data_IF_517575877257
#
_entry.id   IF_517575877257
#
_cell.length_a   1.000
_cell.length_b   1.000
_cell.length_c   1.000
_cell.angle_alpha   90.00
_cell.angle_beta   90.00
_cell.angle_gamma   90.00
#
_symmetry.space_group_name_H-M   'P 1'
#
loop_
_entity.id
_entity.type
_entity.pdbx_description
1 polymer ?
#
# COMPACT_ATOMS: atom_id res chain seq x y z
N UNK A 1 13.84 -50.97 14.42
CA UNK A 1 13.76 -49.64 13.73
C UNK A 1 14.16 -48.93 14.38
N UNK A 2 15.73 -48.50 15.11
CA UNK A 2 16.34 -47.62 15.63
C UNK A 2 15.89 -46.20 15.29
N UNK A 3 15.19 -45.43 15.90
CA UNK A 3 14.92 -44.51 16.27
C UNK A 3 16.01 -43.85 17.06
N UNK A 4 17.16 -42.82 16.21
CA UNK A 4 18.37 -42.02 16.41
C UNK A 4 17.29 -41.11 17.58
N UNK A 5 17.85 -40.86 18.68
CA UNK A 5 16.59 -39.39 18.91
C UNK A 5 17.68 -37.98 18.60
N UNK A 6 16.57 -37.23 18.12
CA UNK A 6 16.94 -36.21 17.49
C UNK A 6 17.73 -35.35 18.32
N UNK A 7 19.21 -34.91 17.64
CA UNK A 7 20.15 -34.08 18.64
C UNK A 7 19.78 -32.67 19.23
N UNK A 8 20.08 -32.45 20.22
CA UNK A 8 19.42 -31.41 21.00
C UNK A 8 19.38 -30.01 20.55
N UNK A 9 20.30 -29.51 19.41
CA UNK A 9 20.74 -28.46 18.10
C UNK A 9 19.30 -28.53 17.39
N UNK A 10 19.12 -29.73 17.17
CA UNK A 10 18.03 -29.50 15.77
C UNK A 10 16.72 -29.23 16.49
N UNK A 11 16.16 -29.44 18.12
CA UNK A 11 15.06 -28.98 18.95
C UNK A 11 15.26 -27.60 18.87
N UNK A 12 16.40 -26.95 19.46
CA UNK A 12 16.84 -25.90 19.20
C UNK A 12 16.42 -24.91 18.17
N UNK A 13 17.34 -25.55 16.70
CA UNK A 13 16.52 -24.91 15.42
C UNK A 13 15.03 -24.76 15.24
N UNK A 14 14.38 -25.62 15.65
CA UNK A 14 13.02 -25.78 15.63
C UNK A 14 12.59 -25.05 16.07
N UNK A 15 12.73 -24.40 17.32
CA UNK A 15 12.18 -23.54 18.47
C UNK A 15 12.72 -22.18 17.55
N UNK A 16 13.71 -22.10 17.26
CA UNK A 16 13.72 -20.50 16.57
C UNK A 16 13.17 -20.37 15.67
N UNK A 17 12.93 -21.37 14.58
CA UNK A 17 12.05 -21.42 13.64
C UNK A 17 11.07 -20.65 14.11
N UNK A 18 10.21 -21.21 14.94
CA UNK A 18 8.81 -21.28 15.37
C UNK A 18 8.34 -20.06 15.81
N UNK A 19 9.65 -19.28 16.58
CA UNK A 19 9.82 -17.87 17.16
C UNK A 19 9.98 -16.70 16.26
N UNK A 20 10.46 -17.12 15.10
CA UNK A 20 10.82 -16.12 14.02
C UNK A 20 9.33 -16.32 13.09
N UNK A 21 8.91 -16.99 12.61
CA UNK A 21 7.69 -17.41 12.43
C UNK A 21 6.51 -16.74 13.26
N UNK A 22 6.44 -16.51 14.14
CA UNK A 22 5.43 -16.12 15.04
C UNK A 22 5.65 -14.36 15.28
N UNK A 23 7.14 -14.15 15.40
CA UNK A 23 7.18 -12.47 14.97
C UNK A 23 7.20 -12.25 14.04
N UNK A 24 7.14 -13.42 12.50
CA UNK A 24 6.83 -12.45 11.55
C UNK A 24 5.73 -11.95 11.21
N UNK A 25 5.13 -13.19 11.74
CA UNK A 25 3.68 -13.07 12.16
C UNK A 25 2.79 -12.10 12.17
N UNK A 26 3.33 -11.52 14.08
CA UNK A 26 3.01 -10.19 14.45
C UNK A 26 3.01 -9.12 13.75
N UNK A 27 4.61 -8.92 14.07
CA UNK A 27 4.98 -7.93 12.47
C UNK A 27 4.13 -7.15 11.49
N UNK A 28 3.58 -8.45 10.49
CA UNK A 28 2.48 -8.66 9.54
C UNK A 28 0.91 -8.10 10.12
N UNK A 29 0.94 -8.76 10.76
CA UNK A 29 -0.32 -8.26 11.55
C UNK A 29 -0.64 -6.97 11.94
N UNK A 30 0.41 -6.43 12.78
CA UNK A 30 0.59 -4.93 13.15
C UNK A 30 0.62 -4.34 11.85
N UNK A 31 1.90 -4.97 10.79
CA UNK A 31 1.63 -3.76 9.46
C UNK A 31 0.41 -3.71 8.91
N UNK A 32 -0.13 -4.51 8.54
CA UNK A 32 -2.03 -4.74 8.72
C UNK A 32 -2.77 -3.88 8.81
N UNK A 33 -2.20 -3.67 10.32
CA UNK A 33 -3.31 -2.55 11.09
C UNK A 33 -4.21 -3.59 12.70
N UNK A 34 -3.57 -4.34 12.28
CA UNK A 34 -3.89 -5.06 14.24
C UNK A 34 -4.10 -4.26 15.20
N UNK A 35 -4.89 -3.88 15.80
CA UNK A 35 -4.93 -3.08 16.98
C UNK A 35 -4.92 -1.72 16.67
N UNK A 36 -5.88 -1.38 15.31
CA UNK A 36 -5.89 0.04 15.25
C UNK A 36 -5.11 1.36 14.95
N UNK A 37 -5.08 2.73 14.51
CA UNK A 37 -4.36 3.20 15.05
C UNK A 37 -5.46 4.36 15.86
N UNK A 38 -4.57 5.50 16.31
CA UNK A 38 -5.22 6.49 17.15
C UNK A 38 -6.07 7.40 16.00
N UNK A 39 -6.98 7.87 16.02
CA UNK A 39 -7.43 8.82 15.42
C UNK A 39 -6.57 10.06 15.48
N UNK A 40 -6.23 10.85 14.01
CA UNK A 40 -5.89 12.57 13.73
C UNK A 40 -6.64 13.35 14.70
N UNK A 41 -6.00 14.17 15.60
CA UNK A 41 -6.16 15.38 16.87
C UNK A 41 -6.02 15.84 15.09
N UNK A 42 -6.83 17.27 15.74
CA UNK A 42 -6.94 18.75 14.98
C UNK A 42 -5.78 19.19 14.91
N UNK A 43 -4.27 19.48 15.25
CA UNK A 43 -3.18 19.67 15.86
C UNK A 43 -2.12 19.16 14.30
N UNK A 44 -2.97 17.59 14.81
CA UNK A 44 -1.86 16.82 13.49
C UNK A 44 -2.52 17.20 12.18
N UNK A 45 -3.69 17.36 11.96
CA UNK A 45 -4.14 17.56 10.71
C UNK A 45 -3.56 18.59 10.30
N UNK A 46 -3.84 20.06 10.92
CA UNK A 46 -3.08 21.00 10.22
C UNK A 46 -1.53 21.24 10.10
N UNK A 47 -0.97 20.71 10.94
CA UNK A 47 0.55 20.30 10.74
C UNK A 47 0.49 19.95 9.46
N UNK A 48 0.01 17.90 9.01
CA UNK A 48 0.25 17.44 7.63
C UNK A 48 -0.57 18.04 6.29
N UNK A 49 -1.95 19.48 6.93
CA UNK A 49 -2.23 20.58 5.54
C UNK A 49 -1.27 21.38 5.14
N UNK A 50 -1.14 21.75 6.50
CA UNK A 50 0.33 23.15 6.38
C UNK A 50 1.69 22.70 5.10
N UNK A 51 2.52 20.56 5.98
CA UNK A 51 3.18 20.62 5.29
C UNK A 51 3.08 20.12 3.65
N UNK A 52 1.92 19.79 3.36
CA UNK A 52 1.69 18.87 2.07
C UNK A 52 1.21 20.77 1.13
N UNK A 53 0.50 21.57 1.95
CA UNK A 53 0.67 22.87 1.32
C UNK A 53 1.52 23.12 0.74
N UNK A 54 2.93 23.07 1.60
CA UNK A 54 4.40 23.82 1.74
C UNK A 54 4.45 23.25 -0.17
N UNK A 55 3.99 21.99 -0.42
CA UNK A 55 4.85 21.38 -1.59
C UNK A 55 3.73 21.64 -2.75
N UNK A 56 2.90 22.43 -2.82
CA UNK A 56 2.17 22.82 -4.02
C UNK A 56 3.07 23.23 -4.75
N UNK A 57 3.85 24.38 -4.62
CA UNK A 57 4.34 25.06 -5.60
C UNK A 57 5.46 23.99 -6.60
N UNK A 58 5.86 22.51 -6.07
CA UNK A 58 6.60 21.45 -6.34
C UNK A 58 5.83 20.77 -7.34
N UNK A 59 6.65 20.48 -8.40
CA UNK A 59 6.21 19.40 -9.18
C UNK A 59 5.37 18.11 -9.03
N UNK A 60 3.72 17.91 -9.66
CA UNK A 60 3.57 16.96 -8.90
C UNK A 60 2.61 17.04 -7.41
N UNK A 61 2.91 18.10 -7.01
CA UNK A 61 2.08 18.60 -5.80
C UNK A 61 0.48 19.19 -5.92
N UNK A 62 -0.42 18.56 -6.80
CA UNK A 62 -1.39 18.51 -6.66
C UNK A 62 -2.60 17.82 -5.78
N UNK A 63 -3.41 19.42 -5.09
CA UNK A 63 -4.19 18.40 -3.91
C UNK A 63 -5.48 19.56 -3.42
N UNK A 64 -6.76 18.97 -3.30
CA UNK A 64 -8.03 19.86 -3.30
C UNK A 64 -7.96 20.08 -1.61
N UNK A 65 -7.18 21.25 -1.08
CA UNK A 65 -7.12 21.00 0.45
C UNK A 65 -8.29 20.84 1.18
N UNK A 66 -9.24 21.44 0.68
CA UNK A 66 -10.47 21.44 1.46
C UNK A 66 -11.39 19.79 1.58
N UNK A 67 -11.25 19.20 0.48
CA UNK A 67 -11.45 18.13 0.25
C UNK A 67 -10.60 16.72 1.36
N UNK A 68 -9.24 17.41 1.09
CA UNK A 68 -8.02 16.46 2.00
C UNK A 68 -8.28 16.95 3.51
N UNK A 69 -8.47 18.03 3.91
CA UNK A 69 -8.82 18.73 5.49
C UNK A 69 -10.12 17.79 5.74
N UNK A 70 -11.16 17.69 5.31
CA UNK A 70 -12.94 17.35 5.62
C UNK A 70 -12.12 15.38 6.00
N UNK A 71 -11.33 15.02 4.93
CA UNK A 71 -11.20 13.39 4.72
C UNK A 71 -10.33 13.42 6.09
N UNK A 72 -9.15 14.29 6.45
CA UNK A 72 -8.30 13.97 7.53
C UNK A 72 -9.51 14.07 8.84
N UNK A 73 -9.57 15.17 9.20
CA UNK A 73 -11.00 15.37 9.79
C UNK A 73 -12.01 14.63 10.48
N UNK A 74 -12.50 13.61 9.71
CA UNK A 74 -13.27 12.51 9.77
C UNK A 74 -12.40 11.14 10.20
N UNK A 75 -11.16 11.43 10.49
CA UNK A 75 -10.53 10.11 10.72
C UNK A 75 -10.70 9.19 11.82
N UNK A 76 -11.06 8.11 11.73
CA UNK A 76 -11.47 6.76 12.96
C UNK A 76 -10.04 6.30 13.28
N UNK A 77 -9.38 6.12 13.07
CA UNK A 77 -7.82 5.51 13.00
C UNK A 77 -7.99 3.62 12.23
N UNK A 78 -9.48 4.06 11.40
CA UNK A 78 -9.40 2.86 10.65
C UNK A 78 -8.92 2.60 9.09
N UNK A 79 -8.84 1.20 8.56
CA UNK A 79 -8.45 1.05 6.99
C UNK A 79 -9.58 1.80 6.74
N UNK A 80 -9.25 1.69 5.09
CA UNK A 80 -9.98 2.55 4.13
C UNK A 80 -9.35 1.94 2.81
N UNK A 81 -10.42 2.23 1.59
CA UNK A 81 -9.78 1.69 0.68
C UNK A 81 -9.88 3.10 -0.52
N UNK A 82 -9.18 3.07 -1.42
CA UNK A 82 -9.78 4.12 -2.78
C UNK A 82 -10.11 3.15 -4.09
N UNK A 83 -10.75 3.36 -4.33
CA UNK A 83 -11.45 2.80 -6.25
C UNK A 83 -10.95 3.83 -6.81
N UNK A 84 -10.17 3.54 -7.80
CA UNK A 84 -9.34 4.57 -8.78
C UNK A 84 -10.19 3.81 -10.17
N UNK A 85 -10.44 4.71 -11.22
CA UNK A 85 -10.81 4.75 -12.30
C UNK A 85 -9.91 5.49 -12.88
N UNK A 86 -8.99 4.91 -14.32
CA UNK A 86 -8.41 5.87 -15.02
C UNK A 86 -8.67 5.70 -15.73
N UNK A 87 -8.34 7.10 -16.89
CA UNK A 87 -7.79 7.21 -18.66
C UNK A 87 -7.00 7.69 -18.45
N UNK A 88 -6.38 6.63 -19.75
CA UNK A 88 -5.26 6.89 -20.07
C UNK A 88 -5.14 8.39 -20.86
N UNK A 89 -4.01 9.22 -21.73
CA UNK A 89 -3.81 9.50 -22.71
C UNK A 89 -3.10 8.82 -23.24
N UNK A 90 -3.32 8.65 -24.94
CA UNK A 90 -2.67 8.18 -26.00
C UNK A 90 -1.26 8.24 -25.90
N UNK A 91 -0.62 9.55 -25.80
CA UNK A 91 0.46 9.67 -25.48
C UNK A 91 0.71 10.39 -24.06
N UNK A 92 1.79 10.08 -23.13
CA UNK A 92 2.13 10.96 -22.13
C UNK A 92 2.18 12.15 -22.14
N UNK A 93 1.48 12.92 -21.20
CA UNK A 93 1.33 14.30 -21.34
C UNK A 93 2.31 14.69 -20.36
N UNK A 94 3.86 15.39 -20.13
CA UNK A 94 4.94 16.20 -19.38
C UNK A 94 4.58 17.46 -19.19
N UNK A 95 3.69 18.04 -20.93
CA UNK A 95 3.85 19.29 -20.43
C UNK A 95 2.68 20.47 -19.60
N UNK A 96 2.00 19.95 -18.90
CA UNK A 96 1.74 20.54 -17.51
C UNK A 96 2.38 20.89 -16.46
N UNK A 97 3.94 20.60 -17.38
CA UNK A 97 4.83 20.69 -16.44
C UNK A 97 6.15 21.91 -16.59
N UNK A 98 5.64 22.85 -17.73
CA UNK A 98 6.10 23.90 -18.43
C UNK A 98 7.46 24.17 -17.55
N UNK A 99 7.65 24.20 -16.09
CA UNK A 99 8.66 24.38 -15.70
C UNK A 99 9.70 23.56 -15.05
N UNK A 100 9.31 22.27 -15.86
CA UNK A 100 10.02 21.18 -15.11
C UNK A 100 10.78 20.60 -16.64
N UNK A 101 12.32 20.70 -16.26
CA UNK A 101 13.03 20.10 -17.12
C UNK A 101 13.09 18.51 -16.74
N UNK A 102 11.90 17.68 -18.10
CA UNK A 102 11.85 16.14 -17.35
C UNK A 102 12.60 15.69 -17.63
N UNK A 103 14.14 15.84 -18.84
CA UNK A 103 15.29 15.26 -18.82
C UNK A 103 16.20 15.62 -17.50
N UNK A 104 16.05 16.85 -16.86
CA UNK A 104 16.47 17.09 -15.36
C UNK A 104 16.25 16.37 -14.39
N UNK A 105 14.91 15.98 -14.27
CA UNK A 105 14.35 14.98 -12.93
C UNK A 105 14.75 13.39 -13.10
N UNK A 106 14.48 13.02 -14.64
CA UNK A 106 14.85 11.87 -15.30
C UNK A 106 15.84 12.10 -16.14
N UNK A 107 16.90 12.19 -15.67
CA UNK A 107 17.96 12.29 -16.69
C UNK A 107 18.39 10.78 -17.87
N UNK A 108 17.70 10.08 -17.10
CA UNK A 108 17.86 8.03 -17.82
C UNK A 108 16.93 7.69 -17.75
N UNK A 109 15.38 8.18 -17.95
CA UNK A 109 14.53 7.99 -18.63
C UNK A 109 13.73 8.63 -20.02
N UNK A 110 13.20 8.40 -21.33
CA UNK A 110 12.28 8.39 -21.94
C UNK A 110 11.28 8.74 -21.56
N UNK A 111 10.89 10.46 -21.18
CA UNK A 111 9.38 10.32 -20.88
C UNK A 111 8.11 10.11 -21.83
N UNK A 112 8.58 10.22 -22.85
CA UNK A 112 7.96 9.74 -23.92
C UNK A 112 7.01 8.09 -23.86
N UNK A 113 6.37 8.10 -24.86
CA UNK A 113 5.75 6.35 -24.37
C UNK A 113 3.88 7.21 -24.37
N UNK A 114 3.07 6.04 -24.35
CA UNK A 114 1.79 5.79 -23.96
C UNK A 114 1.53 6.41 -22.30
N UNK A 115 0.37 6.85 -22.50
CA UNK A 115 -0.16 7.21 -20.72
C UNK A 115 -0.02 6.09 -19.99
N UNK A 116 -0.27 5.00 -20.28
CA UNK A 116 -0.16 3.39 -19.83
C UNK A 116 1.78 3.97 -19.58
N UNK A 117 2.72 3.81 -20.34
CA UNK A 117 3.79 3.57 -19.78
C UNK A 117 3.91 4.45 -18.53
N UNK A 118 3.64 5.68 -19.02
CA UNK A 118 4.06 6.65 -17.65
C UNK A 118 3.20 6.22 -16.74
N UNK A 119 2.16 5.45 -16.62
CA UNK A 119 1.32 5.08 -15.29
C UNK A 119 1.98 4.17 -14.87
N UNK A 120 2.73 3.37 -15.59
CA UNK A 120 3.81 1.96 -14.90
C UNK A 120 4.81 2.56 -14.55
N UNK A 121 5.30 4.13 -14.54
CA UNK A 121 6.94 4.39 -14.07
C UNK A 121 5.96 5.31 -12.59
N UNK A 122 4.79 5.65 -12.41
CA UNK A 122 4.08 5.87 -11.42
C UNK A 122 4.15 4.98 -10.10
N UNK A 123 3.34 3.74 -10.84
CA UNK A 123 3.49 2.61 -10.19
C UNK A 123 4.62 2.13 -9.65
N UNK A 124 5.71 2.13 -10.12
CA UNK A 124 6.99 1.59 -9.78
C UNK A 124 7.47 2.54 -8.74
N UNK A 125 7.40 3.23 -8.47
CA UNK A 125 7.48 4.30 -7.13
C UNK A 125 6.46 4.24 -6.36
N UNK A 126 5.13 4.12 -6.63
CA UNK A 126 4.12 3.66 -5.82
C UNK A 126 3.96 3.15 -4.89
N UNK A 127 4.71 1.83 -5.85
CA UNK A 127 3.87 0.35 -5.15
C UNK A 127 4.89 -0.01 -3.70
N UNK A 128 6.44 0.31 -3.86
CA UNK A 128 7.34 0.25 -2.11
C UNK A 128 6.70 1.47 -1.81
N UNK A 129 6.79 2.89 -1.94
CA UNK A 129 5.76 3.81 -1.05
C UNK A 129 4.57 3.36 -0.87
N UNK A 130 3.69 2.76 -1.27
CA UNK A 130 2.87 1.92 -0.33
C UNK A 130 2.78 1.19 0.76
N UNK A 131 3.68 0.17 0.32
CA UNK A 131 3.95 -0.80 1.33
C UNK A 131 4.90 -0.19 2.86
N UNK A 132 5.52 1.24 2.41
CA UNK A 132 5.86 1.33 3.38
C UNK A 132 5.53 2.23 4.58
N UNK A 133 4.11 3.09 3.91
CA UNK A 133 3.14 3.14 4.83
C UNK A 133 1.53 2.72 4.87
N UNK A 134 2.33 1.01 5.13
CA UNK A 134 1.05 0.28 5.57
C UNK A 134 -0.31 0.00 4.32
N UNK A 135 0.30 0.21 3.30
CA UNK A 135 -0.80 0.39 1.79
C UNK A 135 -0.28 -1.25 1.18
N UNK A 136 -1.19 -1.32 0.33
CA UNK A 136 -0.96 -2.17 -0.51
C UNK A 136 -2.22 -2.15 -2.08
N UNK A 137 -1.94 -2.45 -2.96
CA UNK A 137 -3.32 -2.81 -4.04
C UNK A 137 -3.85 -4.06 -3.52
N UNK A 138 -4.96 -3.71 -3.94
CA UNK A 138 -5.23 -5.05 -3.11
C UNK A 138 -6.10 -6.19 -4.80
N UNK A 139 -6.10 -5.30 -5.50
CA UNK A 139 -6.68 -5.46 -7.08
C UNK A 139 -6.31 -4.30 -8.29
N UNK A 140 -6.21 -4.41 -9.44
CA UNK A 140 -5.93 -3.73 -10.44
C UNK A 140 -6.04 -4.45 -11.80
N UNK A 141 -6.82 -3.93 -12.87
CA UNK A 141 -6.85 -4.20 -14.14
C UNK A 141 -5.78 -4.53 -14.70
N UNK A 142 -5.74 -5.33 -15.82
CA UNK A 142 -4.31 -4.56 -17.08
C UNK A 142 -5.31 -4.35 -18.28
N UNK A 143 -6.61 -4.51 -18.10
CA UNK A 143 -7.92 -3.94 -19.53
C UNK A 143 -9.31 -3.52 -18.76
N UNK A 144 -10.05 -3.10 -19.55
CA UNK A 144 -11.36 -3.55 -18.86
C UNK A 144 -12.06 -3.08 -20.43
N UNK A 145 -12.61 -4.78 -20.66
CA UNK A 145 -13.58 -4.45 -22.06
C UNK A 145 -14.89 -4.15 -22.24
N UNK A 146 -15.39 -3.68 -23.18
CA UNK A 146 -16.71 -3.29 -23.11
C UNK A 146 -17.25 -2.38 -22.51
N UNK A 147 -16.89 -1.15 -22.33
CA UNK A 147 -17.12 -0.08 -21.36
C UNK A 147 -16.96 1.06 -21.90
N UNK A 148 -18.48 1.71 -22.35
CA UNK A 148 -19.22 2.83 -22.82
C UNK A 148 -18.90 3.96 -22.10
N UNK A 149 -18.60 3.62 -20.60
CA UNK A 149 -18.01 4.65 -19.71
C UNK A 149 -16.39 5.62 -19.94
N UNK A 150 -15.50 4.39 -21.12
CA UNK A 150 -14.50 4.97 -21.58
C UNK A 150 -13.23 4.64 -20.58
N UNK A 151 -13.29 3.94 -19.63
CA UNK A 151 -12.17 4.13 -18.35
C UNK A 151 -10.88 2.80 -19.06
N UNK A 152 -9.84 2.91 -18.86
CA UNK A 152 -8.92 2.21 -19.02
C UNK A 152 -8.77 0.99 -18.12
N UNK A 153 -8.48 1.31 -16.52
CA UNK A 153 -8.13 0.78 -15.36
C UNK A 153 -9.05 1.43 -14.42
N UNK A 154 -9.34 -0.45 -13.56
CA UNK A 154 -9.54 -0.07 -12.46
C UNK A 154 -8.22 -0.57 -11.23
N UNK A 155 -8.42 0.31 -10.31
CA UNK A 155 -7.36 0.01 -8.94
C UNK A 155 -8.08 0.42 -8.24
N UNK A 156 -7.72 -0.99 -6.78
CA UNK A 156 -8.30 -0.83 -5.37
C UNK A 156 -6.90 -1.12 -4.52
N UNK A 157 -6.89 0.25 -4.03
CA UNK A 157 -5.74 0.34 -2.94
C UNK A 157 -6.21 0.13 -1.54
N UNK A 158 -5.94 -0.71 -0.59
CA UNK A 158 -6.34 -0.26 0.64
C UNK A 158 -5.09 0.70 1.37
N UNK A 159 -5.73 1.67 2.43
CA UNK A 159 -4.58 2.03 3.55
C UNK A 159 -5.11 1.45 5.02
N UNK A 160 -4.11 1.43 5.55
CA UNK A 160 -4.12 1.21 6.66
C UNK A 160 -4.94 2.28 7.53
N UNK A 161 -5.00 3.74 7.22
CA UNK A 161 -5.51 4.73 8.45
C UNK A 161 -5.02 6.04 7.46
N UNK A 162 -6.02 6.58 7.49
CA UNK A 162 -5.84 8.35 6.80
C UNK A 162 -4.47 9.14 7.23
N UNK A 163 -3.85 8.74 8.65
CA UNK A 163 -2.53 9.01 8.64
C UNK A 163 -1.80 8.41 8.02
N UNK A 164 -1.43 7.19 8.02
CA UNK A 164 -0.55 6.85 6.53
C UNK A 164 -0.73 7.39 5.34
N UNK A 165 -1.33 7.69 4.54
CA UNK A 165 -1.79 8.44 3.12
C UNK A 165 -1.44 9.65 3.80
N UNK A 166 -1.40 10.20 4.26
CA UNK A 166 -1.50 11.55 4.65
C UNK A 166 0.14 11.73 5.19
N UNK A 167 0.84 11.27 5.78
CA UNK A 167 2.27 11.05 5.42
C UNK A 167 2.68 10.66 4.75
N UNK A 168 2.61 9.93 3.71
CA UNK A 168 2.70 9.58 2.61
C UNK A 168 2.73 11.18 1.47
N UNK A 169 1.61 11.76 1.11
CA UNK A 169 1.71 12.63 0.58
C UNK A 169 3.09 14.02 1.28
N UNK A 170 3.06 13.64 2.04
CA UNK A 170 4.61 14.40 2.50
C UNK A 170 6.15 14.46 1.82
N UNK A 171 6.09 13.21 1.34
CA UNK A 171 7.35 12.47 0.88
C UNK A 171 7.62 13.24 -0.59
N UNK A 172 8.97 13.16 -1.02
CA UNK A 172 9.65 13.52 -2.06
C UNK A 172 9.28 12.67 -2.90
N UNK A 173 9.32 11.37 -2.76
CA UNK A 173 8.95 10.19 -3.70
C UNK A 173 7.28 9.94 -3.99
N UNK A 174 6.50 10.88 -3.05
CA UNK A 174 5.31 10.92 -3.48
C UNK A 174 5.14 12.16 -4.98
N UNK A 175 5.94 13.35 -4.16
CA UNK A 175 5.63 14.08 -5.80
C UNK A 175 6.44 13.49 -7.26
N UNK A 176 7.52 12.80 -6.89
CA UNK A 176 8.46 12.27 -7.79
C UNK A 176 6.85 11.49 -8.40
N UNK A 177 6.52 10.24 -8.49
CA UNK A 177 5.50 9.39 -8.41
C UNK A 177 4.14 10.27 -9.39
N UNK A 178 3.85 11.68 -8.58
CA UNK A 178 2.78 12.42 -9.11
C UNK A 178 3.15 12.98 -10.51
N UNK A 179 4.45 13.21 -10.77
CA UNK A 179 4.74 13.92 -12.24
C UNK A 179 4.20 12.80 -13.08
N UNK A 180 4.61 11.77 -12.70
CA UNK A 180 4.25 9.91 -13.65
C UNK A 180 2.55 9.93 -13.84
N UNK A 181 2.14 10.31 -12.79
CA UNK A 181 0.57 9.91 -12.60
C UNK A 181 -0.24 11.05 -13.88
N UNK A 182 0.45 12.18 -13.73
CA UNK A 182 -0.23 13.31 -13.94
C UNK A 182 -0.10 13.39 -15.97
N UNK A 183 0.81 13.09 -15.97
CA UNK A 183 1.86 12.89 -17.18
C UNK A 183 0.66 11.69 -18.42
N UNK A 184 -0.16 10.40 -17.23
CA UNK A 184 -0.36 9.53 -17.41
C UNK A 184 -1.96 9.46 -18.07
N UNK A 185 -2.74 10.45 -17.25
CA UNK A 185 -4.04 10.68 -16.97
C UNK A 185 -4.75 11.38 -17.58
N UNK A 186 -5.50 11.51 -18.42
CA UNK A 186 -6.76 12.29 -19.05
C UNK A 186 -7.91 12.48 -18.57
N UNK A 187 -8.04 11.66 -17.42
CA UNK A 187 -9.04 11.89 -16.48
C UNK A 187 -8.97 10.41 -15.45
N UNK A 188 -9.19 10.94 -13.99
CA UNK A 188 -9.20 9.84 -13.15
C UNK A 188 -10.83 10.23 -12.20
N UNK A 189 -10.86 9.43 -11.67
CA UNK A 189 -12.20 9.05 -10.73
C UNK A 189 -11.46 8.22 -9.88
N UNK A 190 -11.79 9.19 -8.15
CA UNK A 190 -11.41 8.34 -6.72
C UNK A 190 -12.62 8.28 -6.11
N UNK A 191 -12.74 7.24 -5.68
CA UNK A 191 -13.45 6.82 -4.29
C UNK A 191 -13.05 6.24 -2.96
N UNK A 192 -13.36 6.76 -1.58
CA UNK A 192 -13.09 6.27 -0.76
C UNK A 192 -14.27 6.12 -0.30
N UNK A 193 -13.89 4.32 0.30
CA UNK A 193 -14.53 3.60 0.41
C UNK A 193 -14.35 2.93 1.83
N UNK A 194 -14.94 2.72 3.11
CA UNK A 194 -14.67 2.05 4.05
C UNK A 194 -15.89 1.11 4.21
N UNK A 195 -15.32 0.09 4.84
CA UNK A 195 -15.95 -0.85 4.77
C UNK A 195 -15.92 -2.14 5.79
N UNK A 196 -16.34 -3.27 6.01
CA UNK A 196 -15.76 -4.81 6.75
C UNK A 196 -14.91 -5.62 5.38
N UNK A 197 -13.71 -5.62 5.94
CA UNK A 197 -12.63 -6.59 5.31
C UNK A 197 -13.06 -7.94 5.28
N UNK A 198 -13.21 -8.95 4.20
CA UNK A 198 -13.30 -10.12 4.53
C UNK A 198 -11.63 -10.39 3.98
N UNK A 199 -10.55 -10.77 4.89
CA UNK A 199 -9.36 -10.90 4.17
C UNK A 199 -9.40 -11.89 4.04
N UNK A 200 -9.10 -12.54 3.11
CA UNK A 200 -8.16 -13.45 2.51
C UNK A 200 -6.83 -14.05 3.63
N UNK A 201 -6.01 -12.42 3.85
CA UNK A 201 -5.27 -12.63 4.61
C UNK A 201 -5.52 -12.98 5.91
N UNK A 202 -6.38 -12.75 6.53
CA UNK A 202 -6.91 -13.55 8.24
C UNK A 202 -7.08 -14.59 7.96
N UNK A 203 -7.75 -15.34 6.84
CA UNK A 203 -7.90 -16.31 6.69
C UNK A 203 -6.58 -17.71 6.11
N UNK A 204 -6.05 -16.93 5.83
CA UNK A 204 -4.29 -17.62 5.49
C UNK A 204 -3.61 -17.79 6.91
N UNK A 205 -3.98 -16.41 7.33
CA UNK A 205 -3.44 -16.08 9.00
C UNK A 205 -3.64 -17.64 10.02
N UNK A 206 -5.08 -17.34 9.88
CA UNK A 206 -5.70 -18.34 10.72
C UNK A 206 -5.31 -19.79 10.27
N UNK A 207 -5.30 -20.11 9.38
CA UNK A 207 -4.39 -21.59 8.81
C UNK A 207 -3.02 -21.52 9.07
N UNK A 208 -2.45 -20.69 8.91
CA UNK A 208 -1.00 -20.71 9.77
C UNK A 208 -1.24 -21.16 11.06
N UNK A 209 -1.82 -20.59 11.60
CA UNK A 209 -1.96 -20.24 13.39
C UNK A 209 -2.63 -21.77 13.68
N UNK A 210 -3.44 -22.24 13.33
CA UNK A 210 -4.02 -23.42 13.02
C UNK A 210 -3.22 -24.58 12.80
N UNK A 211 -2.36 -24.35 12.24
CA UNK A 211 -1.07 -25.58 11.40
C UNK A 211 0.14 -25.53 12.38
N UNK A 212 0.49 -24.27 13.26
CA UNK A 212 1.51 -23.79 14.36
C UNK A 212 0.77 -24.95 15.26
N UNK A 213 -0.08 -24.86 15.96
CA UNK A 213 -1.05 -25.26 16.85
C UNK A 213 -1.35 -26.90 16.99
N UNK A 214 -1.69 -27.10 15.87
CA UNK A 214 -1.35 -28.62 15.30
C UNK A 214 -0.53 -29.49 15.25
N UNK A 215 0.83 -28.90 14.85
CA UNK A 215 1.89 -29.34 14.89
C UNK A 215 2.37 -29.20 16.30
N UNK A 216 2.37 -28.72 17.76
CA UNK A 216 2.69 -28.33 19.08
C UNK A 216 2.13 -29.47 19.96
N UNK A 217 0.14 -29.53 19.52
CA UNK A 217 -0.56 -30.29 20.42
C UNK A 217 0.19 -31.78 19.73
N UNK A 218 0.26 -31.97 18.09
CA UNK A 218 0.77 -33.35 17.54
C UNK A 218 2.01 -33.59 18.59
N UNK A 219 3.21 -32.95 18.79
CA UNK A 219 4.63 -33.04 19.52
C UNK A 219 4.14 -33.41 20.74
N UNK A 220 3.50 -33.10 21.44
CA UNK A 220 3.43 -33.01 22.93
C UNK A 220 2.57 -34.56 23.18
N UNK A 221 2.08 -35.22 22.45
CA UNK A 221 1.25 -36.12 22.56
C UNK A 221 2.27 -36.97 22.60
N UNK A 222 3.22 -36.91 21.49
CA UNK A 222 4.74 -38.04 20.88
C UNK A 222 5.08 -37.70 22.28
N UNK A 223 5.66 -36.90 23.18
CA UNK A 223 6.68 -36.85 24.10
C UNK A 223 6.16 -37.33 25.50
N UNK A 224 4.61 -37.96 25.72
CA UNK A 224 4.04 -38.62 26.62
C UNK A 224 4.17 -39.95 26.38
N UNK A 225 3.54 -40.36 25.77
CA UNK A 225 3.85 -41.71 24.82
C UNK A 225 5.38 -42.67 24.89
N UNK A 226 6.26 -41.95 25.26
CA UNK A 226 7.38 -42.37 25.24
C UNK A 226 7.82 -42.25 27.10
#
# INVERSE_FOLDING_TARGET
>A
MTNTPSSPLWKQLKIIIALAALLALLALSFWYGAGGRTPLSQTEVDNLINTISAQTQKPGGRHNFQKLRTFLEADNGEPFYTVNLYKFYPEARYDFADKLDVKRIFPNEEPYGSGSDAYDRFANIMIPLLAMHGAQPVFGTRWMAENDSGWDRLVIVRYRSRRDIAEMFTTDDFLQANIHKWAALEKNERFKVQGRVVPELYIILGFLALGVLIYLIGRHRSVRND
#
